data_IF_052505003176
#
_entry.id   IF_052505003176
#
_cell.length_a   1.000
_cell.length_b   1.000
_cell.length_c   1.000
_cell.angle_alpha   90.00
_cell.angle_beta   90.00
_cell.angle_gamma   90.00
#
_symmetry.space_group_name_H-M   'P 1'
#
loop_
_entity.id
_entity.type
_entity.pdbx_description
1 polymer ?
#
# COMPACT_ATOMS: atom_id res chain seq x y z
N UNK A 1 6.23 14.17 -12.86
CA UNK A 1 5.66 13.54 -12.04
C UNK A 1 6.13 13.32 -10.57
N UNK A 2 5.32 13.49 -9.61
CA UNK A 2 5.22 13.66 -8.45
C UNK A 2 5.87 12.28 -7.95
N UNK A 3 6.49 11.55 -7.03
CA UNK A 3 6.98 10.24 -6.83
C UNK A 3 6.54 10.54 -5.22
N UNK A 4 5.34 10.40 -4.50
CA UNK A 4 5.31 10.52 -2.77
C UNK A 4 5.02 9.17 -2.67
N UNK A 5 6.16 9.03 -1.48
CA UNK A 5 6.45 7.80 -0.52
C UNK A 5 5.36 8.27 0.43
N UNK A 6 3.89 7.19 0.94
CA UNK A 6 3.22 7.47 1.51
C UNK A 6 3.02 6.19 2.81
N UNK A 7 3.28 6.89 4.07
CA UNK A 7 3.00 5.86 4.89
C UNK A 7 1.85 5.02 4.97
N UNK A 8 1.69 3.91 5.10
CA UNK A 8 -0.12 3.42 5.18
C UNK A 8 0.10 2.17 5.71
N UNK A 9 -0.99 1.37 6.58
CA UNK A 9 -1.30 0.23 7.37
C UNK A 9 -1.95 -0.89 6.73
N UNK A 10 -1.62 -1.93 6.27
CA UNK A 10 -1.72 -2.79 5.61
C UNK A 10 -3.12 -3.55 6.10
N UNK A 11 -4.40 -3.53 6.04
CA UNK A 11 -5.28 -4.34 6.39
C UNK A 11 -5.94 -5.81 5.52
N UNK A 12 -5.76 -6.94 5.65
CA UNK A 12 -6.11 -8.21 4.92
C UNK A 12 -7.65 -8.97 5.43
N UNK A 13 -8.28 -8.70 4.80
CA UNK A 13 -9.84 -9.41 5.04
C UNK A 13 -9.91 -10.85 4.29
N UNK A 14 -10.12 -12.11 4.44
CA UNK A 14 -10.10 -12.59 3.29
C UNK A 14 -9.11 -13.10 2.50
N UNK A 15 -9.16 -12.91 0.86
CA UNK A 15 -8.63 -12.30 -0.19
C UNK A 15 -8.18 -11.34 -0.13
N UNK A 16 -9.02 -9.88 -0.03
CA UNK A 16 -8.64 -8.50 0.20
C UNK A 16 -8.03 -7.99 0.89
N UNK A 17 -7.48 -7.03 0.38
CA UNK A 17 -5.79 -6.65 0.56
C UNK A 17 -6.19 -5.16 0.79
N UNK A 18 -6.05 -4.88 1.66
CA UNK A 18 -6.39 -3.23 1.99
C UNK A 18 -5.28 -2.09 2.34
N UNK A 19 -4.72 -1.32 2.00
CA UNK A 19 -3.90 -0.23 2.82
C UNK A 19 -4.80 1.19 3.10
N UNK A 20 -4.35 1.22 4.30
CA UNK A 20 -5.08 2.40 4.75
C UNK A 20 -4.32 3.51 4.97
N UNK A 21 -4.16 4.54 4.52
CA UNK A 21 -3.19 5.70 4.39
C UNK A 21 -3.13 6.56 6.04
N UNK A 22 -2.16 7.28 6.48
CA UNK A 22 -2.40 7.87 7.68
C UNK A 22 -3.21 8.84 8.13
N UNK A 23 -3.68 9.80 6.52
CA UNK A 23 -4.86 10.34 6.61
C UNK A 23 -6.09 10.15 6.61
N UNK A 24 -6.38 8.30 6.68
CA UNK A 24 -7.14 7.58 7.14
C UNK A 24 -7.78 6.99 6.11
N UNK A 25 -7.66 7.47 4.71
CA UNK A 25 -8.37 6.94 3.28
C UNK A 25 -7.78 5.63 3.26
N UNK A 26 -8.97 4.93 2.90
CA UNK A 26 -8.51 3.68 2.36
C UNK A 26 -8.40 3.52 0.72
N UNK A 27 -7.27 2.57 0.83
CA UNK A 27 -7.25 2.20 -0.66
C UNK A 27 -7.26 1.05 -1.10
N UNK A 28 -8.28 0.37 -1.49
CA UNK A 28 -8.29 -1.09 -1.91
C UNK A 28 -7.26 -1.54 -2.69
N UNK A 29 -6.35 -2.75 -2.97
CA UNK A 29 -4.90 -2.99 -3.59
C UNK A 29 -5.64 -3.43 -4.57
N UNK A 30 -6.25 -2.61 -6.00
CA UNK A 30 -6.26 -3.48 -7.23
C UNK A 30 -5.41 -4.08 -7.90
N UNK A 31 -5.99 -5.16 -8.55
CA UNK A 31 -5.14 -6.25 -9.00
C UNK A 31 -4.03 -6.30 -9.63
N UNK A 32 -4.12 -5.01 -10.53
CA UNK A 32 -2.86 -4.27 -11.63
C UNK A 32 -1.64 -3.67 -10.97
N UNK A 33 -1.23 -3.39 -9.59
CA UNK A 33 -0.26 -3.32 -8.53
C UNK A 33 0.26 -4.98 -8.71
N UNK A 34 2.00 -4.69 -9.06
CA UNK A 34 2.44 -6.46 -9.15
C UNK A 34 2.57 -6.23 -7.50
N UNK A 35 1.87 -6.93 -7.08
CA UNK A 35 1.82 -7.48 -6.17
C UNK A 35 2.72 -8.44 -5.26
N UNK A 36 4.31 -8.86 -5.61
CA UNK A 36 5.04 -9.89 -5.33
C UNK A 36 5.24 -9.06 -4.23
N UNK A 37 5.51 -7.74 -3.34
CA UNK A 37 5.43 -6.73 -2.42
C UNK A 37 4.61 -6.78 -1.61
N UNK A 38 3.17 -7.11 -1.96
CA UNK A 38 1.58 -7.44 -1.19
C UNK A 38 1.39 -8.73 -0.51
N UNK A 39 1.95 -9.82 -1.26
CA UNK A 39 1.33 -11.31 -0.95
C UNK A 39 2.22 -11.59 0.59
N UNK A 40 3.39 -11.13 0.55
CA UNK A 40 3.94 -10.82 2.01
C UNK A 40 3.88 -10.39 2.80
N UNK A 41 2.80 -9.22 2.82
CA UNK A 41 2.14 -8.32 3.90
C UNK A 41 1.42 -8.93 4.40
N UNK A 42 1.11 -8.49 5.59
CA UNK A 42 0.32 -9.24 7.13
C UNK A 42 -0.31 -7.65 7.94
N UNK A 43 -1.34 -8.06 8.19
CA UNK A 43 -2.47 -7.44 8.62
C UNK A 43 -1.65 -6.35 9.41
N UNK A 44 -1.92 -5.14 10.10
CA UNK A 44 -1.12 -4.65 11.28
C UNK A 44 0.04 -3.92 10.46
N UNK A 45 0.64 -4.46 9.46
CA UNK A 45 1.99 -3.90 8.87
C UNK A 45 2.13 -2.53 8.11
N UNK A 46 3.09 -1.65 8.66
CA UNK A 46 3.63 -0.29 8.15
C UNK A 46 3.98 -0.57 7.01
N UNK A 47 3.70 0.00 6.09
CA UNK A 47 4.32 0.18 4.88
C UNK A 47 4.67 1.61 3.79
N UNK A 48 5.66 1.68 2.85
CA UNK A 48 5.64 3.02 2.33
C UNK A 48 4.92 2.62 0.92
N UNK A 49 4.04 3.84 0.39
CA UNK A 49 2.91 3.46 -0.95
C UNK A 49 4.31 4.39 -1.61
N UNK A 50 3.96 3.92 -2.67
CA UNK A 50 4.72 5.20 -4.06
C UNK A 50 3.56 5.22 -4.83
N UNK A 51 3.18 6.45 -5.03
CA UNK A 51 2.38 6.82 -5.45
C UNK A 51 3.10 7.89 -7.39
N UNK A 52 2.11 7.72 -8.56
CA UNK A 52 2.38 8.31 -9.35
C UNK A 52 1.10 8.94 -9.84
N UNK A 53 0.89 10.72 -9.70
CA UNK A 53 -0.19 11.06 -10.01
C UNK A 53 -1.43 10.36 -9.85
N UNK A 54 -1.77 10.17 -8.59
CA UNK A 54 -2.39 9.39 -7.92
C UNK A 54 -2.98 8.35 -7.88
N UNK A 55 -1.91 7.35 -8.41
CA UNK A 55 -2.06 6.05 -8.57
C UNK A 55 -1.15 5.33 -7.77
N UNK A 56 -1.22 4.23 -6.91
CA UNK A 56 -0.33 3.54 -6.68
C UNK A 56 0.48 2.43 -7.49
N UNK A 57 1.98 2.61 -7.62
CA UNK A 57 2.72 2.25 -8.31
C UNK A 57 3.78 1.17 -7.61
N UNK A 58 4.05 1.22 -6.49
CA UNK A 58 4.84 0.29 -5.99
C UNK A 58 4.58 0.20 -4.03
N UNK A 59 5.21 -0.61 -3.82
CA UNK A 59 4.94 -0.84 -2.26
C UNK A 59 6.68 -0.83 -2.04
N UNK A 60 7.22 0.17 -0.81
CA UNK A 60 8.63 0.03 -0.50
C UNK A 60 8.60 -0.33 0.89
N UNK A 61 9.75 -0.83 1.33
CA UNK A 61 10.40 -0.67 2.57
C UNK A 61 11.95 0.17 2.50
N UNK A 62 12.05 0.51 3.96
CA UNK A 62 11.47 0.50 5.25
C UNK A 62 10.36 1.17 5.49
N UNK A 63 9.84 1.45 6.56
CA UNK A 63 9.28 2.58 7.22
C UNK A 63 9.75 1.92 8.84
N UNK A 64 10.94 3.09 9.01
CA UNK A 64 11.37 3.18 10.56
C UNK A 64 10.44 3.76 11.03
#
# INVERSE_FOLDING_TARGET
>A
MTVEAVPATVRTWGDQREVVLDDGRVLAVAAQVPLEGFRSLRTGQRVRLRMTAGVITAITWPVD
#
